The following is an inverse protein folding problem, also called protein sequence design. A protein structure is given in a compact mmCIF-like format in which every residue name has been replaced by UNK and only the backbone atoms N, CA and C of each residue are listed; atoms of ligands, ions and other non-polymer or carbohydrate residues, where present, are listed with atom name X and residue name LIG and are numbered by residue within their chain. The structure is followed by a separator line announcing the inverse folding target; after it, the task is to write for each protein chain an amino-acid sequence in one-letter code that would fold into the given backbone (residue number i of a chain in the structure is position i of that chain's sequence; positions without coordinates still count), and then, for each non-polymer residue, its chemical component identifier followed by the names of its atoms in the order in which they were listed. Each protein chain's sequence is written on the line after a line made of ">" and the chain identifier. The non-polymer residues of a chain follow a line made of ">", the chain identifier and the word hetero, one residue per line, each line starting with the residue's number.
data_IF_058142563225
#
_entry.id   IF_058142563225
#
_cell.length_a   1.000
_cell.length_b   1.000
_cell.length_c   1.000
_cell.angle_alpha   90.00
_cell.angle_beta   90.00
_cell.angle_gamma   90.00
#
_symmetry.space_group_name_H-M   'P 1'
#
loop_
_entity.id
_entity.type
_entity.pdbx_description
1 polymer ?
#
# COMPACT_ATOMS: atom_id res chain seq x y z
N UNK A 1 12.99 -19.28 14.07
CA UNK A 1 13.58 -18.32 13.63
C UNK A 1 13.15 -18.30 12.40
N UNK A 2 12.28 -16.82 11.74
CA UNK A 2 12.16 -16.57 10.52
C UNK A 2 13.08 -15.49 10.65
N UNK A 3 14.04 -16.04 9.57
CA UNK A 3 14.71 -14.83 9.73
C UNK A 3 14.74 -13.13 9.77
N UNK A 4 15.46 -12.27 9.55
CA UNK A 4 15.27 -10.62 8.89
C UNK A 4 15.28 -10.39 7.63
N UNK A 5 13.85 -9.56 7.44
CA UNK A 5 13.68 -8.66 5.75
C UNK A 5 14.80 -8.02 5.65
N UNK A 6 15.60 -8.44 3.89
CA UNK A 6 16.80 -7.81 3.44
C UNK A 6 16.06 -6.62 2.58
N UNK A 7 16.90 -5.80 3.09
CA UNK A 7 16.99 -4.52 2.51
C UNK A 7 17.60 -4.88 0.71
N UNK A 8 16.85 -4.39 -0.15
CA UNK A 8 17.11 -4.12 -1.57
C UNK A 8 17.68 -2.99 -1.92
N UNK A 9 18.76 -2.82 -2.36
CA UNK A 9 19.61 -1.79 -3.10
C UNK A 9 18.77 -1.66 -4.56
N UNK A 10 17.56 -0.95 -4.51
CA UNK A 10 16.85 -0.94 -5.76
C UNK A 10 17.87 0.50 -6.76
N UNK A 11 18.73 1.20 -6.04
CA UNK A 11 19.85 1.77 -6.84
C UNK A 11 21.21 1.56 -7.00
N UNK A 12 21.38 0.78 -7.61
CA UNK A 12 22.01 0.44 -8.76
C UNK A 12 23.79 0.05 -8.06
N UNK A 13 23.72 -0.21 -6.89
CA UNK A 13 25.00 -0.69 -6.13
C UNK A 13 25.06 -2.32 -5.70
N UNK A 14 26.13 -2.76 -6.59
CA UNK A 14 26.00 -4.31 -6.67
C UNK A 14 26.37 -5.83 -5.49
N UNK A 15 26.35 -5.31 -4.44
CA UNK A 15 26.75 -5.78 -3.24
C UNK A 15 25.70 -6.54 -1.91
N UNK A 16 24.48 -5.90 -1.87
CA UNK A 16 24.10 -5.64 -0.99
C UNK A 16 22.52 -6.77 -0.79
N UNK A 17 22.37 -7.76 -2.09
CA UNK A 17 21.76 -8.73 -2.11
C UNK A 17 21.66 -9.61 -1.32
N UNK A 18 21.67 -9.67 0.19
CA UNK A 18 22.44 -10.86 0.88
C UNK A 18 21.27 -11.83 0.86
N UNK A 19 20.83 -12.36 -0.47
CA UNK A 19 20.24 -13.84 -0.73
C UNK A 19 21.15 -14.82 0.10
N UNK A 20 20.56 -15.99 0.32
CA UNK A 20 20.78 -17.60 1.19
C UNK A 20 21.07 -18.49 -0.11
N UNK A 21 22.26 -18.05 -1.00
CA UNK A 21 22.86 -19.06 -2.26
C UNK A 21 22.97 -19.81 -1.49
N UNK A 22 22.85 -21.10 -1.70
CA UNK A 22 23.35 -22.49 -0.96
C UNK A 22 24.06 -23.11 -2.13
N UNK A 23 25.38 -23.58 -1.86
CA UNK A 23 26.61 -24.42 -2.62
C UNK A 23 25.86 -25.89 -2.55
N UNK A 24 25.69 -26.43 -3.49
CA UNK A 24 25.59 -27.93 -3.38
C UNK A 24 26.60 -28.57 -3.95
N UNK A 25 27.77 -28.36 -4.32
CA UNK A 25 28.79 -28.76 -4.93
C UNK A 25 29.87 -27.77 -5.21
N UNK A 26 30.99 -28.41 -5.30
CA UNK A 26 31.90 -27.24 -6.11
C UNK A 26 31.61 -26.82 -7.07
N UNK A 27 31.54 -25.33 -7.32
CA UNK A 27 31.12 -24.83 -8.85
C UNK A 27 29.66 -24.84 -9.17
N UNK A 28 28.94 -24.94 -7.78
CA UNK A 28 27.27 -25.21 -7.74
C UNK A 28 26.46 -24.70 -6.92
N UNK A 29 26.12 -23.49 -7.49
CA UNK A 29 25.53 -22.79 -6.52
C UNK A 29 23.90 -22.69 -6.60
N UNK A 30 22.60 -22.56 -5.50
CA UNK A 30 21.49 -22.62 -6.17
C UNK A 30 21.06 -21.20 -5.33
N UNK A 31 19.69 -20.40 -5.91
CA UNK A 31 18.60 -19.97 -4.81
C UNK A 31 17.28 -20.22 -5.09
N UNK A 32 16.66 -20.31 -4.26
CA UNK A 32 14.88 -20.33 -3.76
C UNK A 32 14.51 -18.99 -4.43
N UNK A 33 14.06 -19.04 -4.98
CA UNK A 33 12.88 -17.35 -5.11
C UNK A 33 11.22 -17.91 -5.49
N UNK A 34 10.42 -17.26 -4.46
CA UNK A 34 9.14 -17.45 -4.44
C UNK A 34 8.59 -16.35 -5.35
N UNK A 35 7.47 -16.92 -6.63
CA UNK A 35 7.21 -15.45 -7.39
C UNK A 35 5.96 -16.56 -7.40
N UNK A 36 4.84 -15.57 -7.34
CA UNK A 36 3.12 -15.89 -7.94
C UNK A 36 3.12 -16.32 -9.07
N UNK A 37 2.31 -17.22 -9.14
CA UNK A 37 2.06 -18.14 -10.45
C UNK A 37 1.27 -17.08 -11.49
N UNK A 38 1.03 -16.10 -10.93
CA UNK A 38 0.35 -14.93 -11.69
C UNK A 38 1.72 -14.55 -13.30
N UNK A 39 2.42 -14.30 -12.04
CA UNK A 39 3.95 -13.82 -13.23
C UNK A 39 4.81 -15.03 -13.82
N UNK A 40 4.31 -16.32 -13.84
CA UNK A 40 5.46 -17.13 -14.32
C UNK A 40 5.31 -17.13 -15.80
N UNK A 41 4.01 -16.86 -16.27
CA UNK A 41 4.23 -16.31 -17.96
C UNK A 41 4.89 -15.27 -17.80
N UNK A 42 5.15 -14.36 -17.83
CA UNK A 42 5.64 -13.33 -17.52
C UNK A 42 7.48 -13.22 -17.55
N UNK A 43 7.91 -14.56 -16.80
CA UNK A 43 9.19 -15.09 -16.31
C UNK A 43 9.43 -15.79 -18.01
N UNK A 44 8.90 -16.79 -18.35
CA UNK A 44 8.95 -18.10 -19.50
C UNK A 44 8.94 -16.50 -20.68
N UNK A 45 8.35 -16.02 -21.04
CA UNK A 45 8.28 -15.31 -21.85
C UNK A 45 7.51 -15.89 -23.47
N UNK A 46 7.62 -14.96 -24.12
CA UNK A 46 7.05 -16.04 -25.62
C UNK A 46 7.99 -17.38 -26.15
N UNK A 47 7.55 -18.42 -26.28
CA UNK A 47 8.61 -19.69 -26.19
C UNK A 47 9.59 -19.71 -25.63
N UNK A 48 9.31 -19.48 -24.67
CA UNK A 48 10.50 -19.75 -23.42
C UNK A 48 11.82 -18.40 -23.78
N UNK A 49 11.37 -17.26 -24.47
CA UNK A 49 12.44 -16.54 -24.69
C UNK A 49 12.98 -15.60 -23.74
N UNK A 50 12.27 -15.42 -22.85
CA UNK A 50 12.52 -14.39 -21.71
C UNK A 50 13.81 -15.44 -20.95
N UNK A 51 13.08 -16.72 -20.61
CA UNK A 51 13.93 -17.27 -19.57
C UNK A 51 15.65 -17.76 -20.38
N UNK A 52 15.46 -18.60 -21.45
CA UNK A 52 16.15 -18.87 -22.34
C UNK A 52 17.09 -17.47 -21.91
N UNK A 53 16.77 -16.47 -22.74
CA UNK A 53 17.87 -14.91 -22.61
C UNK A 53 18.33 -14.82 -21.00
N UNK A 54 17.90 -14.91 -20.19
CA UNK A 54 18.13 -14.85 -18.37
C UNK A 54 19.25 -15.73 -18.34
N UNK A 55 19.01 -17.07 -18.75
CA UNK A 55 19.74 -18.23 -18.59
C UNK A 55 21.08 -17.87 -18.97
N UNK A 56 21.00 -17.57 -20.83
CA UNK A 56 22.27 -17.26 -21.09
C UNK A 56 23.35 -16.23 -20.68
N UNK A 57 22.35 -15.32 -20.36
CA UNK A 57 22.97 -13.76 -19.92
C UNK A 57 23.91 -14.20 -18.83
N UNK A 58 23.01 -14.76 -17.95
CA UNK A 58 23.97 -14.91 -16.24
C UNK A 58 24.37 -15.95 -16.05
N UNK A 59 24.49 -17.14 -17.35
CA UNK A 59 25.20 -18.33 -17.19
C UNK A 59 24.57 -19.52 -16.08
N UNK A 60 23.61 -19.56 -16.23
CA UNK A 60 22.55 -20.11 -14.72
C UNK A 60 20.92 -20.90 -15.77
N UNK A 61 20.91 -21.89 -14.74
CA UNK A 61 19.83 -22.54 -15.23
C UNK A 61 18.25 -22.39 -14.34
N UNK A 62 17.67 -22.31 -14.95
CA UNK A 62 16.03 -21.82 -14.19
C UNK A 62 15.28 -22.79 -14.03
N UNK A 63 14.83 -23.12 -12.81
CA UNK A 63 13.74 -24.20 -12.69
C UNK A 63 12.48 -23.34 -12.28
N UNK A 64 11.45 -23.25 -13.19
CA UNK A 64 10.50 -22.97 -13.34
C UNK A 64 9.43 -23.88 -12.79
N UNK A 65 8.78 -23.91 -11.66
CA UNK A 65 7.47 -24.87 -11.41
C UNK A 65 6.25 -25.22 -12.45
N UNK A 66 6.10 -26.50 -12.58
CA UNK A 66 4.55 -26.90 -13.65
C UNK A 66 3.50 -25.84 -13.42
N UNK A 67 2.56 -25.86 -13.83
CA UNK A 67 1.24 -25.50 -13.50
C UNK A 67 0.40 -26.07 -12.29
N UNK A 68 0.45 -25.76 -11.29
CA UNK A 68 0.01 -26.76 -10.31
C UNK A 68 0.56 -26.46 -9.33
N UNK A 69 1.95 -26.43 -9.32
CA UNK A 69 2.98 -26.95 -8.42
C UNK A 69 3.03 -25.79 -7.43
N UNK A 70 2.99 -25.75 -6.09
CA UNK A 70 3.41 -24.77 -5.68
C UNK A 70 4.91 -24.71 -4.87
N UNK A 71 5.89 -24.11 -5.52
CA UNK A 71 6.99 -24.72 -4.74
C UNK A 71 7.83 -23.61 -5.89
N UNK A 72 8.98 -23.25 -5.15
CA UNK A 72 9.81 -22.04 -5.61
C UNK A 72 10.17 -22.54 -7.10
N UNK A 73 10.74 -20.90 -7.55
CA UNK A 73 11.71 -21.23 -8.66
C UNK A 73 12.80 -21.16 -7.95
N UNK A 74 13.74 -22.45 -8.93
CA UNK A 74 14.72 -22.33 -8.65
C UNK A 74 16.02 -22.21 -9.58
N UNK A 75 16.83 -21.35 -9.10
CA UNK A 75 18.13 -20.96 -10.35
C UNK A 75 19.49 -21.27 -9.60
N UNK A 76 19.81 -22.49 -10.91
CA UNK A 76 21.21 -23.16 -10.55
C UNK A 76 22.17 -22.08 -11.13
N UNK A 77 23.37 -21.97 -10.88
CA UNK A 77 24.93 -21.42 -11.31
C UNK A 77 25.92 -21.79 -10.80
N UNK A 78 27.24 -21.15 -11.67
CA UNK A 78 28.39 -22.18 -11.62
C UNK A 78 28.95 -21.28 -10.33
N UNK A 79 28.60 -19.67 -9.91
CA UNK A 79 28.92 -19.03 -9.05
C UNK A 79 27.89 -18.11 -8.41
N UNK A 80 28.09 -17.73 -6.87
CA UNK A 80 26.70 -16.87 -6.31
C UNK A 80 26.49 -15.54 -6.92
N UNK A 81 27.69 -14.70 -7.95
CA UNK A 81 27.11 -13.84 -8.48
C UNK A 81 26.20 -13.76 -9.52
N UNK A 82 26.67 -15.34 -10.61
CA UNK A 82 25.51 -15.71 -11.42
C UNK A 82 23.95 -16.16 -10.95
N UNK A 83 23.97 -16.63 -9.93
CA UNK A 83 22.68 -16.83 -9.05
C UNK A 83 21.84 -15.25 -8.91
N UNK A 84 22.68 -14.29 -7.87
CA UNK A 84 22.23 -12.87 -7.76
C UNK A 84 21.83 -12.66 -8.95
N UNK A 85 22.58 -12.44 -9.48
CA UNK A 85 21.95 -11.64 -11.44
C UNK A 85 21.02 -12.13 -11.87
N UNK A 86 20.27 -13.59 -12.04
CA UNK A 86 19.40 -14.08 -12.71
C UNK A 86 18.29 -13.84 -11.51
N UNK A 87 18.72 -13.65 -10.12
CA UNK A 87 17.47 -13.46 -9.55
C UNK A 87 17.22 -12.20 -9.51
N UNK A 88 18.34 -11.06 -9.39
CA UNK A 88 17.62 -9.89 -9.83
C UNK A 88 17.04 -9.37 -11.31
N UNK A 89 17.44 -10.23 -12.34
CA UNK A 89 16.53 -10.44 -13.69
C UNK A 89 14.86 -10.59 -13.21
N UNK A 90 14.73 -11.43 -13.09
CA UNK A 90 13.43 -12.00 -11.99
C UNK A 90 12.61 -11.42 -11.61
N UNK A 91 13.69 -10.67 -10.51
CA UNK A 91 12.83 -9.86 -9.61
C UNK A 91 12.26 -8.34 -10.16
N UNK A 92 12.69 -7.78 -11.49
CA UNK A 92 12.70 -6.74 -12.55
C UNK A 92 11.11 -6.53 -13.46
N UNK A 93 11.10 -8.15 -13.89
CA UNK A 93 10.05 -8.77 -14.38
C UNK A 93 8.84 -8.64 -13.81
N UNK A 94 8.85 -9.17 -12.56
CA UNK A 94 8.04 -9.35 -11.36
C UNK A 94 7.70 -7.87 -11.31
N UNK A 95 8.69 -6.89 -10.74
CA UNK A 95 7.94 -5.60 -10.71
C UNK A 95 7.06 -4.98 -11.78
N UNK A 96 7.92 -5.04 -13.14
CA UNK A 96 7.23 -4.26 -14.19
C UNK A 96 5.82 -5.02 -14.30
N UNK A 97 5.47 -5.91 -13.99
CA UNK A 97 4.17 -6.86 -14.53
C UNK A 97 3.04 -5.83 -13.34
N UNK A 98 3.89 -6.06 -11.68
CA UNK A 98 2.99 -6.00 -10.87
C UNK A 98 2.75 -4.71 -10.94
N UNK A 99 3.80 -3.57 -11.60
CA UNK A 99 2.98 -2.14 -11.95
C UNK A 99 1.66 -2.18 -12.31
N UNK A 100 1.65 -3.17 -13.23
CA UNK A 100 0.36 -2.64 -14.07
C UNK A 100 -0.85 -3.41 -13.45
N UNK A 101 -0.84 -4.23 -12.02
CA UNK A 101 -1.63 -4.48 -11.56
C UNK A 101 -2.30 -3.77 -10.75
N UNK A 102 -4.05 -3.87 -10.21
CA UNK A 102 -5.09 -3.20 -9.20
C UNK A 102 -4.46 -3.78 -7.82
N UNK A 103 -4.29 -2.27 -7.11
CA UNK A 103 -4.09 -2.55 -5.91
C UNK A 103 -5.43 -3.81 -4.69
N UNK A 104 -4.74 -4.78 -4.40
CA UNK A 104 -5.39 -5.49 -3.23
C UNK A 104 -5.16 -4.78 -2.06
N UNK A 105 -4.12 -4.82 -1.54
CA UNK A 105 -4.10 -4.48 -0.04
C UNK A 105 -3.59 -2.49 -0.30
N UNK A 106 -3.43 -2.64 1.39
CA UNK A 106 -3.09 -0.92 1.83
C UNK A 106 -2.43 -1.16 3.11
N UNK A 107 -1.70 -0.36 3.42
CA UNK A 107 -1.18 -0.11 4.83
C UNK A 107 -1.79 1.35 5.02
N UNK A 108 -2.52 1.36 6.02
CA UNK A 108 -3.39 2.75 7.28
C UNK A 108 -2.98 2.53 8.39
N UNK A 109 -3.51 4.00 8.79
CA UNK A 109 -3.89 4.53 10.16
C UNK A 109 -5.26 4.84 10.49
N UNK A 110 -5.95 3.98 10.92
CA UNK A 110 -7.60 4.13 11.42
C UNK A 110 -7.40 5.16 11.84
N UNK A 111 -8.87 5.91 11.20
CA UNK A 111 -9.46 7.37 11.89
C UNK A 111 -11.12 7.13 11.95
N UNK A 112 -11.40 6.11 12.76
CA UNK A 112 -12.65 5.48 12.75
C UNK A 112 -13.20 5.19 14.04
N UNK A 113 -12.48 6.33 15.47
CA UNK A 113 -13.08 6.09 16.83
C UNK A 113 -14.41 6.83 16.77
N UNK A 114 -14.95 6.43 17.75
CA UNK A 114 -16.55 7.04 17.81
C UNK A 114 -16.73 8.52 17.32
N UNK A 115 -15.51 9.11 18.26
CA UNK A 115 -15.79 10.74 18.11
C UNK A 115 -15.71 11.02 17.12
N UNK A 116 -14.88 10.94 16.47
CA UNK A 116 -14.67 10.96 14.46
C UNK A 116 -15.96 10.65 13.63
N UNK A 117 -16.15 9.74 14.04
CA UNK A 117 -17.10 9.01 13.07
C UNK A 117 -18.49 9.64 13.51
N UNK A 118 -18.82 10.38 14.34
CA UNK A 118 -20.01 10.96 15.22
C UNK A 118 -19.78 12.32 14.70
N UNK A 119 -18.94 13.18 14.19
CA UNK A 119 -18.45 14.51 14.00
C UNK A 119 -18.47 14.34 11.85
N UNK A 120 -18.30 13.37 11.83
CA UNK A 120 -18.17 12.70 10.17
C UNK A 120 -19.43 12.59 9.72
N UNK A 121 -20.50 11.88 10.48
CA UNK A 121 -21.33 11.96 9.93
C UNK A 121 -22.82 13.40 10.44
N UNK A 122 -22.24 14.08 11.12
CA UNK A 122 -22.74 15.68 11.40
C UNK A 122 -22.02 16.59 10.43
N UNK A 123 -20.60 16.10 10.10
CA UNK A 123 -20.44 16.85 8.59
C UNK A 123 -21.08 16.39 7.67
N UNK A 124 -21.32 15.14 7.25
CA UNK A 124 -22.00 14.40 6.15
C UNK A 124 -23.70 14.77 5.83
N UNK A 125 -24.33 15.11 7.02
CA UNK A 125 -25.28 14.95 6.88
C UNK A 125 -25.60 16.92 6.47
N UNK A 126 -25.18 17.73 7.68
CA UNK A 126 -25.14 19.15 7.11
C UNK A 126 -24.38 19.15 5.69
N UNK A 127 -23.49 18.76 4.71
CA UNK A 127 -23.10 19.10 3.37
C UNK A 127 -24.40 18.31 2.70
N UNK A 128 -25.12 17.23 2.91
CA UNK A 128 -26.32 16.91 2.07
C UNK A 128 -27.53 18.00 2.27
N UNK A 129 -27.85 18.58 3.37
CA UNK A 129 -28.86 19.42 3.68
C UNK A 129 -28.50 20.89 3.06
N UNK A 130 -27.11 21.47 3.31
CA UNK A 130 -27.19 23.09 3.25
C UNK A 130 -26.00 23.10 1.70
N UNK A 131 -25.85 22.19 0.76
CA UNK A 131 -24.61 22.13 -0.41
C UNK A 131 -24.97 21.45 -1.40
N UNK A 132 -26.22 21.68 -1.77
CA UNK A 132 -26.52 21.46 -3.18
C UNK A 132 -25.80 21.37 -4.40
N UNK A 133 -24.51 20.99 -4.68
CA UNK A 133 -23.38 21.39 -5.45
C UNK A 133 -23.73 20.20 -6.60
N UNK A 134 -23.62 20.49 -7.39
CA UNK A 134 -23.87 19.79 -8.88
C UNK A 134 -22.72 18.46 -8.89
N UNK A 135 -23.42 17.25 -9.08
CA UNK A 135 -22.59 15.71 -8.91
C UNK A 135 -22.47 15.80 -7.32
N UNK A 136 -22.88 16.30 -6.60
CA UNK A 136 -22.46 15.71 -4.76
C UNK A 136 -24.04 14.78 -4.80
N UNK A 137 -23.73 13.72 -3.87
CA UNK A 137 -24.63 12.92 -3.95
C UNK A 137 -24.24 11.59 -2.50
N UNK A 138 -24.99 11.16 -1.70
CA UNK A 138 -24.72 10.46 -0.91
C UNK A 138 -23.70 9.37 -0.90
N UNK A 139 -24.16 8.55 -1.71
CA UNK A 139 -23.26 7.47 -2.35
C UNK A 139 -21.65 7.70 -2.12
N UNK A 140 -21.13 9.02 -2.66
CA UNK A 140 -19.75 9.63 -2.57
C UNK A 140 -19.18 10.06 -1.39
N UNK A 141 -19.91 9.36 -0.48
CA UNK A 141 -19.26 9.70 1.06
C UNK A 141 -18.92 8.16 1.13
N UNK A 142 -17.16 8.80 2.28
CA UNK A 142 -17.04 7.31 2.38
C UNK A 142 -17.97 6.76 3.93
N UNK A 143 -17.40 5.46 4.17
CA UNK A 143 -18.26 4.90 5.72
C UNK A 143 -17.59 5.41 6.93
N UNK A 144 -18.22 6.19 7.83
CA UNK A 144 -17.53 6.79 9.26
C UNK A 144 -16.54 5.19 9.30
N UNK A 145 -17.18 4.48 8.90
CA UNK A 145 -16.26 3.23 9.90
C UNK A 145 -14.87 2.92 9.11
N UNK A 146 -15.25 3.70 7.96
CA UNK A 146 -14.35 3.15 6.89
C UNK A 146 -12.71 4.27 6.95
N UNK A 147 -12.94 5.58 7.86
CA UNK A 147 -11.96 6.38 8.04
C UNK A 147 -10.78 6.31 7.90
N UNK A 148 -9.18 6.40 7.29
CA UNK A 148 -8.30 6.61 7.47
C UNK A 148 -7.20 7.06 6.57
N UNK A 149 -6.04 7.06 7.34
CA UNK A 149 -4.81 7.97 6.35
C UNK A 149 -3.91 6.37 5.73
N UNK A 150 -4.06 6.89 4.61
CA UNK A 150 -3.60 5.77 3.31
C UNK A 150 -1.90 5.72 3.40
N UNK A 151 -1.05 4.67 4.03
CA UNK A 151 0.37 4.98 3.91
C UNK A 151 0.91 4.85 2.68
N UNK A 152 0.42 3.30 2.45
CA UNK A 152 0.86 2.64 1.26
C UNK A 152 -0.02 1.38 0.33
N UNK A 153 -0.17 1.44 -0.92
CA UNK A 153 -0.58 0.94 -1.85
C UNK A 153 -0.08 -0.45 -2.32
N UNK A 154 -0.84 -1.55 -2.21
CA UNK A 154 -0.10 -2.76 -2.65
C UNK A 154 -0.35 -3.84 -3.17
N UNK A 155 -0.27 -4.49 -3.72
CA UNK A 155 -0.71 -5.70 -5.39
C UNK A 155 -0.23 -7.13 -4.67
N UNK A 156 -0.80 -7.16 -3.89
CA UNK A 156 -0.53 -9.00 -2.98
C UNK A 156 -1.05 -9.91 -3.45
N UNK A 157 -0.51 -10.80 -4.36
CA UNK A 157 -1.03 -11.71 -5.40
C UNK A 157 -1.00 -13.34 -4.52
N UNK A 158 -1.19 -13.56 -3.84
CA UNK A 158 -0.81 -15.02 -3.26
C UNK A 158 -0.81 -14.59 -1.41
N UNK A 159 -0.80 -15.71 -0.40
CA UNK A 159 -0.58 -16.03 0.82
C UNK A 159 0.82 -15.72 1.06
N UNK A 160 2.15 -15.69 0.20
CA UNK A 160 3.63 -15.91 0.52
C UNK A 160 3.92 -14.38 0.67
N UNK A 161 3.22 -13.62 -0.40
CA UNK A 161 3.69 -12.26 -0.65
C UNK A 161 2.85 -11.39 0.40
N UNK A 162 1.66 -11.65 1.27
CA UNK A 162 0.88 -11.40 2.11
C UNK A 162 1.69 -11.39 3.25
N UNK A 163 2.16 -12.74 3.68
CA UNK A 163 3.30 -13.21 4.82
C UNK A 163 4.47 -12.29 5.06
N UNK A 164 4.94 -11.96 3.99
CA UNK A 164 5.92 -11.42 3.81
C UNK A 164 5.84 -9.98 4.02
N UNK A 165 4.61 -8.94 3.61
CA UNK A 165 4.26 -8.27 4.14
C UNK A 165 3.92 -7.50 5.11
N UNK A 166 3.05 -9.01 5.82
CA UNK A 166 3.06 -9.00 7.18
C UNK A 166 4.16 -8.70 8.23
N UNK A 167 4.77 -9.58 7.59
CA UNK A 167 6.85 -9.56 8.48
C UNK A 167 7.60 -8.36 8.03
N UNK A 168 7.33 -8.09 6.70
CA UNK A 168 8.03 -6.27 6.70
C UNK A 168 7.19 -5.38 7.85
N UNK A 169 6.08 -5.18 7.59
CA UNK A 169 5.47 -3.92 8.41
C UNK A 169 5.77 -4.38 9.99
N UNK A 170 5.74 -5.94 10.42
CA UNK A 170 6.38 -5.96 12.00
C UNK A 170 7.90 -5.45 12.03
N UNK A 171 8.62 -5.31 11.05
CA UNK A 171 9.90 -5.39 11.12
C UNK A 171 9.99 -3.88 11.04
N UNK A 172 9.14 -3.04 10.38
CA UNK A 172 9.25 -1.59 9.96
C UNK A 172 8.56 -1.13 11.46
N UNK A 173 7.95 -1.54 11.88
CA UNK A 173 7.01 -1.25 13.56
C UNK A 173 8.30 -1.69 14.42
N UNK A 174 9.05 -2.73 14.44
CA UNK A 174 10.44 -2.82 15.68
C UNK A 174 11.53 -1.72 15.42
N UNK A 175 12.07 -1.77 14.03
CA UNK A 175 13.10 -0.90 13.46
C UNK A 175 12.90 0.56 13.13
N UNK A 176 11.80 1.20 12.65
CA UNK A 176 11.70 2.33 12.29
C UNK A 176 10.38 3.10 13.15
N UNK A 177 9.05 2.81 13.73
CA UNK A 177 8.13 3.49 13.65
C UNK A 177 8.11 3.42 14.82
N UNK A 178 8.58 2.67 16.25
CA UNK A 178 8.51 2.05 17.60
C UNK A 178 9.15 3.42 17.98
N UNK A 179 10.27 3.06 17.27
CA UNK A 179 12.14 4.06 18.00
C UNK A 179 11.59 5.70 17.75
N UNK A 180 10.95 5.79 16.34
CA UNK A 180 10.75 7.26 16.25
C UNK A 180 9.27 7.55 17.24
N UNK A 181 8.75 7.12 17.34
CA UNK A 181 7.69 7.55 18.81
C UNK A 181 7.75 7.49 19.80
N UNK A 182 9.02 6.80 20.02
CA UNK A 182 8.80 6.04 21.52
C UNK A 182 8.88 7.50 23.12
N UNK A 183 9.36 8.78 22.63
CA UNK A 183 9.16 9.91 23.55
C UNK A 183 8.03 10.71 23.54
N UNK A 184 7.20 10.23 22.20
CA UNK A 184 6.13 10.86 22.09
C UNK A 184 4.90 10.21 22.63
N UNK A 185 4.57 8.83 22.97
CA UNK A 185 3.68 8.01 23.20
C UNK A 185 2.90 9.01 24.78
N UNK A 186 1.56 8.78 24.39
CA UNK A 186 0.87 8.95 23.45
C UNK A 186 0.59 9.72 22.26
N UNK A 187 0.25 9.31 21.40
CA UNK A 187 0.53 10.02 20.24
C UNK A 187 -0.93 10.43 19.94
N UNK A 188 -1.20 11.83 19.91
CA UNK A 188 -2.42 12.46 19.85
C UNK A 188 -2.33 12.91 18.09
N UNK A 189 -3.12 12.70 17.28
CA UNK A 189 -3.55 13.02 15.54
C UNK A 189 -5.43 13.92 15.42
N UNK A 190 -4.74 14.89 15.06
CA UNK A 190 -6.21 15.65 14.71
C UNK A 190 -7.17 15.49 13.61
N UNK A 191 -7.92 15.14 12.87
CA UNK A 191 -8.34 15.53 11.70
C UNK A 191 -8.95 16.88 11.53
N UNK A 192 -8.14 18.01 10.79
CA UNK A 192 -9.15 18.95 10.98
C UNK A 192 -8.78 19.64 9.83
N UNK A 193 -9.98 20.71 9.13
CA UNK A 193 -10.01 21.61 7.80
C UNK A 193 -9.92 20.53 6.77
N UNK A 194 -10.45 20.91 5.65
CA UNK A 194 -10.67 20.65 4.45
C UNK A 194 -10.05 21.21 3.30
N UNK A 195 -9.48 19.71 2.31
CA UNK A 195 -8.59 19.76 1.09
C UNK A 195 -8.84 19.02 0.23
N UNK A 196 -8.67 19.31 -1.09
CA UNK A 196 -8.86 18.60 -2.05
C UNK A 196 -7.87 18.07 -3.30
N UNK A 197 -8.07 17.04 -3.86
CA UNK A 197 -7.23 16.40 -5.13
C UNK A 197 -7.63 17.32 -6.18
N UNK A 198 -6.72 17.59 -7.34
CA UNK A 198 -6.34 18.59 -8.20
C UNK A 198 -6.55 20.33 -8.06
N UNK A 199 -6.66 20.78 -8.97
CA UNK A 199 -6.37 22.17 -8.70
C UNK A 199 -7.75 22.96 -8.73
N UNK A 200 -8.93 22.75 -9.31
CA UNK A 200 -10.47 23.21 -9.57
C UNK A 200 -11.23 22.74 -8.41
N UNK A 201 -11.74 23.73 -7.26
CA UNK A 201 -12.67 23.74 -6.33
C UNK A 201 -14.16 23.08 -7.30
N UNK A 202 -14.24 23.40 -8.36
CA UNK A 202 -15.74 23.06 -8.91
C UNK A 202 -15.74 22.00 -9.57
N UNK A 203 -14.62 21.24 -9.93
CA UNK A 203 -14.71 20.33 -10.63
C UNK A 203 -13.61 19.13 -9.86
N UNK A 204 -14.16 19.31 -8.42
CA UNK A 204 -13.85 18.08 -7.68
C UNK A 204 -13.44 16.40 -7.48
N UNK A 205 -13.23 15.58 -7.92
CA UNK A 205 -13.15 14.01 -7.72
C UNK A 205 -13.09 13.49 -6.43
N UNK A 206 -11.95 14.15 -5.13
CA UNK A 206 -11.94 13.94 -3.69
C UNK A 206 -11.90 15.31 -2.77
N UNK A 207 -12.67 15.01 -2.04
CA UNK A 207 -12.43 15.58 -0.76
C UNK A 207 -12.13 14.96 0.40
N UNK A 208 -10.91 15.58 1.08
CA UNK A 208 -10.15 14.88 2.17
C UNK A 208 -9.65 15.90 3.52
N UNK A 209 -10.23 15.21 4.66
CA UNK A 209 -9.47 16.09 6.13
C UNK A 209 -7.96 16.36 5.85
N UNK A 210 -7.58 17.13 6.33
CA UNK A 210 -6.02 17.25 7.05
C UNK A 210 -6.03 16.67 8.11
N UNK A 211 -4.69 16.06 8.15
CA UNK A 211 -4.22 15.61 9.52
C UNK A 211 -3.21 16.42 10.24
N UNK A 212 -2.85 16.69 11.68
CA UNK A 212 -2.03 17.62 12.18
C UNK A 212 -1.70 16.77 13.80
N UNK A 213 -0.75 17.20 14.30
CA UNK A 213 -0.28 16.81 15.47
C UNK A 213 -1.05 17.67 16.38
N UNK A 214 -2.15 16.57 17.41
CA UNK A 214 -2.52 17.39 18.35
C UNK A 214 -1.52 17.34 19.74
N UNK A 215 -1.17 18.60 20.40
CA UNK A 215 -0.14 18.91 21.03
C UNK A 215 0.93 17.53 21.25
N UNK A 216 1.43 17.68 20.00
CA UNK A 216 2.64 17.01 20.07
C UNK A 216 3.60 17.91 18.59
N UNK A 217 4.96 16.99 18.68
CA UNK A 217 6.13 17.83 18.01
C UNK A 217 5.57 17.96 16.16
N UNK A 218 5.59 18.98 15.97
CA UNK A 218 5.38 19.50 14.61
C UNK A 218 5.85 18.34 13.39
N UNK A 219 5.32 17.43 12.87
CA UNK A 219 5.94 16.20 11.96
C UNK A 219 6.60 15.22 11.73
N UNK A 220 6.12 14.62 13.00
CA UNK A 220 6.68 13.34 14.00
C UNK A 220 5.83 12.58 12.31
N UNK A 221 4.75 13.05 12.53
CA UNK A 221 3.52 12.07 12.21
C UNK A 221 4.23 11.57 10.53
N UNK A 222 4.82 12.74 9.81
CA UNK A 222 5.03 12.92 8.55
C UNK A 222 5.91 12.25 8.26
N UNK A 223 7.09 12.57 8.94
CA UNK A 223 8.75 11.66 9.08
C UNK A 223 8.49 10.48 9.38
N UNK A 224 7.72 10.24 10.30
CA UNK A 224 7.46 8.24 10.73
C UNK A 224 6.88 7.77 9.50
N UNK A 225 5.53 8.08 9.05
CA UNK A 225 5.31 7.86 7.84
C UNK A 225 5.53 7.54 6.31
N UNK A 226 6.73 8.66 6.40
CA UNK A 226 7.46 8.72 5.21
C UNK A 226 8.76 7.55 5.45
N UNK A 227 9.17 7.35 6.51
CA UNK A 227 10.41 6.37 6.88
C UNK A 227 9.77 4.90 6.62
N UNK A 228 8.43 4.95 6.93
CA UNK A 228 7.94 3.61 6.91
C UNK A 228 7.70 3.39 5.68
N UNK A 229 7.03 4.32 4.67
CA UNK A 229 7.24 4.09 2.77
C UNK A 229 8.37 3.66 2.81
N UNK A 230 9.19 4.34 2.62
CA UNK A 230 10.96 4.50 2.77
C UNK A 230 11.40 2.77 2.85
N UNK A 231 11.12 2.60 4.20
CA UNK A 231 11.43 1.14 4.74
C UNK A 231 10.86 -0.30 3.89
N UNK A 232 9.09 0.34 3.47
CA UNK A 232 8.68 -0.91 2.51
C UNK A 232 9.40 -0.97 1.21
N UNK A 233 9.81 0.05 0.66
CA UNK A 233 10.22 0.57 -0.72
C UNK A 233 11.23 -0.60 -0.56
N UNK A 234 12.36 -0.10 0.15
CA UNK A 234 13.76 -0.65 0.43
C UNK A 234 13.75 -2.33 0.30
N UNK A 235 12.75 -3.14 1.03
CA UNK A 235 12.00 -4.41 1.32
C UNK A 235 11.79 -4.78 -0.22
N UNK A 236 11.20 -4.36 -1.19
CA UNK A 236 10.76 -4.80 -2.42
C UNK A 236 9.66 -5.20 -2.15
N UNK A 237 8.61 -4.67 -1.41
CA UNK A 237 7.48 -5.41 -0.88
C UNK A 237 6.46 -4.39 -1.88
N UNK A 238 6.75 -3.24 -1.61
CA UNK A 238 6.02 -2.13 -2.14
C UNK A 238 7.16 -1.58 -3.39
N UNK A 239 6.18 -1.47 -4.23
CA UNK A 239 6.97 -1.05 -5.80
C UNK A 239 6.17 0.70 -6.34
N UNK A 240 7.25 1.16 -6.20
CA UNK A 240 7.39 2.80 -6.50
C UNK A 240 7.37 3.11 -7.48
N UNK A 241 6.18 3.33 -8.24
CA UNK A 241 5.54 3.70 -9.50
C UNK A 241 6.10 5.00 -10.00
N UNK A 242 6.52 5.92 -8.79
CA UNK A 242 6.67 7.77 -8.94
C UNK A 242 7.73 7.98 -8.00
N UNK A 243 8.85 7.11 -7.86
CA UNK A 243 10.14 7.12 -7.44
C UNK A 243 9.91 8.27 -6.34
N UNK A 244 8.63 8.47 -5.69
CA UNK A 244 8.65 9.67 -4.45
C UNK A 244 8.11 8.40 -3.20
N UNK A 245 8.80 8.51 -1.94
CA UNK A 245 8.41 7.42 -1.31
C UNK A 245 7.95 8.75 -0.07
N UNK A 246 7.39 9.88 -0.65
CA UNK A 246 6.67 10.96 0.60
C UNK A 246 5.22 10.31 0.42
N UNK A 247 4.60 10.78 1.82
CA UNK A 247 3.29 10.20 1.80
C UNK A 247 2.41 11.73 1.78
N UNK A 248 1.53 11.80 1.09
CA UNK A 248 0.41 12.25 1.12
C UNK A 248 -0.52 12.36 2.06
N UNK A 249 -0.35 12.65 3.04
CA UNK A 249 -1.47 11.55 4.74
C UNK A 249 -2.13 13.56 4.22
N UNK A 250 -3.91 12.09 4.11
CA UNK A 250 -5.16 12.57 4.16
C UNK A 250 -5.87 11.74 4.71
N UNK A 251 -7.21 12.14 5.20
CA UNK A 251 -7.92 10.81 5.09
C UNK A 251 -9.45 11.37 4.55
N UNK A 252 -9.81 10.50 3.33
CA UNK A 252 -10.77 10.83 2.44
C UNK A 252 -12.09 11.03 2.84
N UNK A 253 -12.87 11.91 2.63
CA UNK A 253 -13.72 12.23 2.95
C UNK A 253 -15.31 11.77 2.02
N UNK A 254 -14.82 12.27 0.72
CA UNK A 254 -15.65 12.11 -0.57
C UNK A 254 -14.93 12.06 -1.66
N UNK A 255 -15.46 10.68 -2.45
CA UNK A 255 -14.88 10.51 -3.39
C UNK A 255 -16.18 9.83 -4.50
N UNK A 256 -15.70 10.73 -5.74
CA UNK A 256 -16.82 10.53 -6.97
C UNK A 256 -16.82 8.83 -7.52
N UNK A 257 -15.36 7.55 -7.07
CA UNK A 257 -15.47 6.67 -7.29
C UNK A 257 -16.69 5.96 -6.69
N UNK A 258 -16.97 6.60 -5.57
CA UNK A 258 -17.98 5.63 -4.85
C UNK A 258 -19.39 5.69 -5.48
N UNK A 259 -19.68 6.59 -6.26
CA UNK A 259 -21.09 7.13 -6.97
C UNK A 259 -21.78 6.27 -7.57
N UNK A 260 -22.94 5.37 -6.86
CA UNK A 260 -23.62 4.07 -7.44
C UNK A 260 -22.55 2.81 -7.70
N UNK A 261 -21.89 2.29 -7.56
CA UNK A 261 -21.24 1.50 -7.37
C UNK A 261 -21.77 0.55 -6.51
N UNK A 262 -22.96 -0.16 -7.65
CA UNK A 262 -24.08 -1.26 -6.78
C UNK A 262 -23.56 -2.11 -5.81
N UNK A 263 -22.14 -2.59 -5.78
CA UNK A 263 -21.53 -3.29 -4.58
C UNK A 263 -20.51 -2.30 -4.24
N UNK A 264 -19.94 -1.82 -3.20
CA UNK A 264 -18.64 -1.70 -2.96
C UNK A 264 -17.40 -2.21 -2.43
N UNK A 265 -17.68 -3.62 -3.60
CA UNK A 265 -15.98 -3.98 -4.49
C UNK A 265 -15.65 -2.83 -4.89
N UNK A 266 -14.11 -2.82 -4.36
CA UNK A 266 -13.40 -1.57 -5.45
C UNK A 266 -12.89 -2.28 -6.15
N UNK A 267 -13.61 -3.16 -7.09
CA UNK A 267 -13.08 -4.11 -8.14
C UNK A 267 -13.00 -2.34 -9.20
N UNK A 268 -11.56 -2.48 -9.55
CA UNK A 268 -11.49 -1.84 -10.82
C UNK A 268 -10.95 -3.47 -11.97
N UNK A 269 -12.23 -3.25 -12.65
CA UNK A 269 -12.44 -4.72 -13.04
C UNK A 269 -13.70 -4.60 -13.95
N UNK A 270 -13.70 -4.66 -15.29
CA UNK A 270 -14.31 -4.57 -16.69
C UNK A 270 -15.58 -5.13 -15.84
N UNK A 271 -16.72 -3.80 -15.60
CA UNK A 271 -18.06 -3.84 -16.96
C UNK A 271 -18.32 -3.18 -18.02
N UNK A 272 -18.68 -3.45 -18.92
CA UNK A 272 -19.26 -2.94 -20.38
C UNK A 272 -19.69 -1.87 -20.41
N UNK A 273 -19.84 -0.92 -19.36
CA UNK A 273 -20.52 0.07 -19.53
C UNK A 273 -19.94 1.57 -20.02
N UNK A 274 -20.51 1.89 -21.24
CA UNK A 274 -20.34 3.04 -22.04
C UNK A 274 -19.01 4.09 -21.53
N UNK A 275 -18.08 3.96 -21.84
CA UNK A 275 -16.96 5.17 -21.84
C UNK A 275 -18.27 6.45 -21.06
N UNK A 276 -18.05 6.82 -20.00
CA UNK A 276 -19.25 7.74 -19.53
C UNK A 276 -18.28 8.33 -18.42
N UNK A 277 -17.20 9.70 -18.61
CA UNK A 277 -16.47 10.28 -18.53
C UNK A 277 -17.05 10.36 -16.34
N UNK A 278 -16.20 9.94 -15.82
CA UNK A 278 -16.20 10.12 -14.07
C UNK A 278 -16.75 11.36 -13.94
N UNK A 279 -18.06 11.61 -13.69
CA UNK A 279 -18.38 12.50 -12.94
C UNK A 279 -18.20 13.38 -11.84
N UNK A 280 -17.96 14.86 -11.90
CA UNK A 280 -16.89 15.51 -10.82
C UNK A 280 -18.05 16.27 -9.94
N UNK A 281 -17.52 16.47 -8.65
CA UNK A 281 -18.71 17.62 -8.67
C UNK A 281 -18.45 19.15 -7.57
N UNK A 282 -19.26 19.49 -7.37
CA UNK A 282 -18.67 21.31 -7.27
C UNK A 282 -18.63 21.34 -5.81
N UNK A 283 -17.72 21.45 -4.57
CA UNK A 283 -16.76 21.93 -3.92
C UNK A 283 -16.75 22.93 -3.04
N UNK A 284 -16.81 23.85 -3.98
CA UNK A 284 -16.34 25.34 -3.75
C UNK A 284 -16.98 25.98 -2.49
N UNK A 285 -18.27 25.69 -2.30
CA UNK A 285 -18.92 26.08 -1.15
C UNK A 285 -18.85 25.62 -0.19
N UNK A 286 -18.57 24.08 -0.04
CA UNK A 286 -17.99 23.23 1.14
C UNK A 286 -17.04 24.02 1.64
N UNK A 287 -16.10 23.98 1.06
CA UNK A 287 -14.64 24.67 1.11
C UNK A 287 -14.66 26.20 1.94
N UNK A 288 -15.71 26.90 1.11
CA UNK A 288 -15.41 28.20 1.80
C UNK A 288 -16.80 28.09 3.06
N UNK A 289 -17.64 27.74 3.40
CA UNK A 289 -18.00 27.32 4.72
C UNK A 289 -17.79 26.55 5.70
N UNK A 290 -17.30 25.18 5.53
CA UNK A 290 -16.69 24.14 6.42
C UNK A 290 -15.14 24.16 6.12
N UNK A 291 -14.58 25.06 5.69
CA UNK A 291 -12.98 24.68 5.14
C UNK A 291 -12.02 24.46 6.76
N UNK A 292 -12.27 24.56 7.68
CA UNK A 292 -11.92 24.69 8.95
C UNK A 292 -12.33 23.64 9.78
N UNK A 293 -13.43 23.03 9.46
CA UNK A 293 -14.43 21.81 10.30
C UNK A 293 -13.13 20.75 11.10
N UNK A 294 -13.67 20.75 12.36
CA UNK A 294 -13.01 20.06 12.71
C UNK A 294 -13.69 18.87 13.41
N UNK A 295 -12.61 17.31 12.82
CA UNK A 295 -13.65 16.24 12.83
C UNK A 295 -13.44 15.59 14.72
N UNK A 296 -12.32 15.99 15.35
CA UNK A 296 -11.93 15.52 16.39
C UNK A 296 -10.63 14.86 16.17
N UNK A 297 -9.61 14.66 17.42
CA UNK A 297 -8.55 13.87 17.62
C UNK A 297 -8.88 12.47 18.02
N UNK A 298 -7.82 11.49 17.37
CA UNK A 298 -7.79 10.09 17.70
C UNK A 298 -5.95 10.06 18.29
N UNK A 299 -5.64 9.07 19.21
CA UNK A 299 -5.26 8.49 19.67
C UNK A 299 -4.53 7.71 18.72
N UNK A 300 -3.20 7.85 18.19
CA UNK A 300 -2.74 6.86 17.34
C UNK A 300 -1.93 5.67 18.11
N UNK A 301 -2.50 4.47 17.70
CA UNK A 301 -2.46 3.20 18.40
C UNK A 301 -2.00 1.97 17.24
N UNK A 302 -2.13 2.02 16.41
CA UNK A 302 -1.84 0.72 15.38
C UNK A 302 -1.99 1.13 13.74
N UNK A 303 -0.83 0.09 13.23
CA UNK A 303 -0.89 0.58 11.69
C UNK A 303 -1.42 -1.12 11.31
N UNK A 304 -2.67 -1.27 10.43
CA UNK A 304 -2.94 -1.59 9.29
C UNK A 304 -2.44 -2.07 8.22
N UNK A 305 -2.17 -3.71 7.93
CA UNK A 305 -2.42 -3.92 6.28
C UNK A 305 -3.77 -4.95 6.06
N UNK A 306 -4.82 -3.81 5.05
CA UNK A 306 -5.85 -4.16 5.04
C UNK A 306 -6.39 -4.24 3.55
N UNK A 307 -7.13 -5.55 3.41
CA UNK A 307 -7.75 -5.75 1.96
C UNK A 307 -8.98 -4.92 1.64
N UNK A 308 -8.10 -4.32 0.67
CA UNK A 308 -9.01 -3.34 -0.34
C UNK A 308 -10.39 -3.58 -0.10
N UNK A 309 -10.47 -4.80 -0.90
CA UNK A 309 -12.26 -5.23 -1.21
C UNK A 309 -12.59 -5.83 0.10
N UNK A 310 -12.48 -6.26 1.04
CA UNK A 310 -12.87 -6.59 2.48
C UNK A 310 -13.42 -6.08 3.46
N UNK A 311 -14.49 -6.34 4.19
CA UNK A 311 -15.01 -5.61 5.29
C UNK A 311 -14.60 -6.22 6.09
N UNK A 312 -14.25 -6.22 7.67
CA UNK A 312 -14.10 -6.73 8.61
C UNK A 312 -15.61 -6.70 9.67
N UNK A 313 -15.39 -7.77 10.39
CA UNK A 313 -16.72 -7.15 11.29
C UNK A 313 -16.96 -6.18 12.16
N UNK A 314 -15.82 -5.27 12.17
CA UNK A 314 -16.53 -3.58 12.77
C UNK A 314 -16.59 -2.57 11.90
N UNK A 315 -17.07 -3.16 10.84
CA UNK A 315 -17.49 -2.54 9.45
C UNK A 315 -15.86 -2.01 9.00
N UNK A 316 -15.10 -1.78 9.13
CA UNK A 316 -13.47 -1.48 8.91
C UNK A 316 -13.33 -2.37 7.90
N UNK A 317 -11.85 -1.88 7.29
CA UNK A 317 -11.42 -3.34 6.19
C UNK A 317 -10.99 -4.36 6.92
N UNK A 318 -10.92 -4.93 6.59
CA UNK A 318 -10.74 -6.54 6.95
C UNK A 318 -9.00 -6.51 7.16
N UNK A 319 -8.34 -6.17 8.29
CA UNK A 319 -6.94 -6.63 8.28
C UNK A 319 -6.41 -8.11 8.17
N UNK A 320 -5.18 -8.15 7.31
CA UNK A 320 -4.50 -8.96 6.83
C UNK A 320 -3.80 -9.30 8.56
N UNK A 321 -2.71 -8.21 8.61
CA UNK A 321 -2.17 -7.67 9.86
C UNK A 321 -2.29 -6.59 10.59
N UNK A 322 -2.25 -6.62 11.90
CA UNK A 322 -1.86 -5.37 12.15
C UNK A 322 -0.49 -5.38 13.12
N UNK A 323 -0.07 -4.08 13.56
CA UNK A 323 1.22 -3.89 14.20
C UNK A 323 0.85 -3.11 15.52
N UNK A 324 1.05 -3.08 16.82
CA UNK A 324 0.95 -1.92 17.43
C UNK A 324 2.14 -0.84 17.80
N UNK A 325 1.78 0.37 18.02
CA UNK A 325 2.71 1.44 17.70
C UNK A 325 2.90 2.11 19.45
N UNK A 326 2.18 1.53 20.28
CA UNK A 326 2.43 1.53 21.36
C UNK A 326 3.57 0.04 21.83
N UNK A 327 4.19 -0.11 22.80
CA UNK A 327 4.95 -0.86 23.72
C UNK A 327 3.57 -1.89 24.28
N UNK A 328 3.87 -3.21 24.61
CA UNK A 328 3.01 -3.92 25.67
C UNK A 328 3.85 -3.21 26.64
N UNK A 329 2.91 -2.68 27.42
CA UNK A 329 3.39 -3.08 29.08
C UNK A 329 3.05 -3.78 29.91
#
# INVERSE_FOLDING_TARGET
>A
MLGEVELQDLDGDEDNDDCDVVMVHPNRYYVNLHVSQHFMGKIIGKKGATKMGIQRDTKTDIKIPKHGEDTDIVIYGPAPANVKAARRRINIIVMAAKEKLPYTHFISIPFNQAAVMERFEKFKATVLRDFNGRGLDESCFIRASKLHITVRMLSLMDNEERLLASKVLTEANEKVIRPMLKDYLPLRIRLKGLSYMNDDPKEMHVLYGRVEEDEGPTGILQDTVNALAEFLYKTGVVINRFNDTSVKMHVTLINTRYRNSGSQSDEEGSSSKKNIARESFDGSKILSSLGDYDFGVVEWRDIHLSQRSVVGPDGYYQATHVVSCVGNN
#
